data_IF_141174771461
#
_entry.id   IF_141174771461
#
_cell.length_a   1.000
_cell.length_b   1.000
_cell.length_c   1.000
_cell.angle_alpha   90.00
_cell.angle_beta   90.00
_cell.angle_gamma   90.00
#
_symmetry.space_group_name_H-M   'P 1'
#
loop_
_entity.id
_entity.type
_entity.pdbx_description
1 polymer ?
#
# COMPACT_ATOMS: atom_id res chain seq x y z
N UNK A 1 27.61 22.34 60.56
CA UNK A 1 27.85 21.89 58.97
C UNK A 1 26.71 20.61 58.79
N UNK A 2 26.11 20.80 57.92
CA UNK A 2 25.03 19.76 57.47
C UNK A 2 25.41 19.44 56.31
N UNK A 3 25.49 18.10 55.65
CA UNK A 3 26.10 17.87 54.39
C UNK A 3 24.71 17.66 53.52
N UNK A 4 24.03 18.61 52.56
CA UNK A 4 23.26 17.72 51.75
C UNK A 4 23.75 17.14 50.79
N UNK A 5 22.93 16.03 50.18
CA UNK A 5 23.33 14.90 49.74
C UNK A 5 21.99 15.15 48.38
N UNK A 6 22.74 15.42 47.38
CA UNK A 6 21.71 15.84 46.04
C UNK A 6 21.75 14.17 45.66
N UNK A 7 20.50 13.63 45.49
CA UNK A 7 20.58 12.29 44.70
C UNK A 7 20.21 12.93 43.32
N UNK A 8 21.08 12.65 42.41
CA UNK A 8 20.85 13.08 41.33
C UNK A 8 20.01 11.60 40.49
N UNK A 9 18.91 12.04 40.11
CA UNK A 9 17.88 10.85 39.36
C UNK A 9 18.27 10.96 37.78
N UNK A 10 19.35 10.07 37.50
CA UNK A 10 19.49 9.52 35.93
C UNK A 10 17.94 8.94 35.58
N UNK A 11 17.25 10.13 34.94
CA UNK A 11 16.41 9.32 33.90
C UNK A 11 16.94 8.29 32.77
N UNK A 12 16.98 7.23 33.08
CA UNK A 12 16.95 6.14 32.40
C UNK A 12 16.01 6.52 31.01
N UNK A 13 16.34 7.00 30.12
CA UNK A 13 15.36 7.02 28.48
C UNK A 13 15.66 5.64 28.56
N UNK A 14 14.89 4.47 28.31
CA UNK A 14 14.51 3.52 27.49
C UNK A 14 13.98 3.68 26.46
N UNK A 15 15.07 3.91 25.51
CA UNK A 15 14.68 4.09 23.91
C UNK A 15 13.56 2.39 23.64
N UNK A 16 12.37 2.39 23.99
CA UNK A 16 11.81 1.24 23.34
C UNK A 16 12.04 1.07 21.41
N UNK A 17 13.04 0.76 21.55
CA UNK A 17 13.70 0.38 19.97
C UNK A 17 12.35 -1.00 19.29
N UNK A 18 11.45 -0.28 18.85
CA UNK A 18 10.28 -0.96 18.11
C UNK A 18 11.26 -2.32 16.91
N UNK A 19 11.13 -3.45 17.35
CA UNK A 19 11.92 -4.37 16.80
C UNK A 19 10.67 -4.73 15.47
N UNK A 20 10.80 -4.12 14.30
CA UNK A 20 10.74 -4.26 13.07
C UNK A 20 10.28 -5.38 12.80
N UNK A 21 9.09 -6.22 13.17
CA UNK A 21 9.17 -7.89 12.84
C UNK A 21 9.91 -7.88 11.63
N UNK A 22 11.31 -8.53 11.74
CA UNK A 22 11.74 -8.63 10.17
C UNK A 22 10.90 -10.03 9.84
N UNK A 23 10.87 -10.05 8.11
CA UNK A 23 10.12 -11.09 7.56
C UNK A 23 11.07 -12.25 7.92
N UNK A 24 9.69 -13.46 8.67
CA UNK A 24 10.52 -15.19 8.96
C UNK A 24 11.36 -15.14 7.82
N UNK A 25 12.45 -16.04 8.16
CA UNK A 25 13.18 -16.72 6.85
C UNK A 25 12.18 -18.31 6.34
N UNK A 26 12.33 -18.08 5.33
CA UNK A 26 11.47 -19.32 4.57
C UNK A 26 10.32 -18.92 4.73
N UNK A 27 9.97 -17.95 4.93
CA UNK A 27 8.33 -17.35 4.67
C UNK A 27 7.55 -17.38 3.48
N UNK A 28 8.08 -16.73 2.49
CA UNK A 28 7.08 -17.33 0.94
C UNK A 28 8.31 -18.59 0.15
N UNK A 29 8.53 -19.21 0.96
CA UNK A 29 9.54 -20.12 0.03
C UNK A 29 8.66 -21.22 -0.58
N UNK A 30 7.32 -21.09 0.32
CA UNK A 30 6.44 -22.21 -0.46
C UNK A 30 5.38 -21.57 -1.93
N UNK A 31 6.27 -20.06 -2.77
CA UNK A 31 5.38 -19.57 -3.60
C UNK A 31 5.95 -19.76 -4.77
N UNK A 32 7.59 -20.22 -4.54
CA UNK A 32 8.43 -20.93 -5.47
C UNK A 32 7.52 -22.14 -6.65
N UNK A 33 7.66 -21.45 -8.19
CA UNK A 33 7.27 -22.29 -9.02
C UNK A 33 5.54 -21.94 -8.93
N UNK A 34 5.08 -21.24 -8.22
CA UNK A 34 3.76 -21.13 -8.60
C UNK A 34 3.25 -19.91 -9.45
N UNK A 35 1.95 -20.38 -9.86
CA UNK A 35 1.54 -19.31 -10.66
C UNK A 35 -0.26 -19.14 -10.66
N UNK A 36 -0.58 -18.09 -11.25
CA UNK A 36 -1.97 -17.64 -11.46
C UNK A 36 -2.70 -17.86 -10.30
N UNK A 37 -3.90 -18.64 -10.06
CA UNK A 37 -4.80 -18.79 -8.67
C UNK A 37 -3.93 -19.71 -7.48
N UNK A 38 -2.96 -20.60 -7.95
CA UNK A 38 -2.61 -21.18 -6.97
C UNK A 38 -1.14 -20.23 -6.47
N UNK A 39 -0.23 -19.47 -7.33
CA UNK A 39 0.18 -17.93 -6.35
C UNK A 39 -0.50 -17.23 -5.48
N UNK A 40 -1.69 -16.86 -6.04
CA UNK A 40 -2.73 -15.88 -5.31
C UNK A 40 -2.91 -16.66 -4.10
N UNK A 41 -3.78 -17.86 -4.14
CA UNK A 41 -4.48 -18.44 -3.14
C UNK A 41 -3.00 -19.10 -1.98
N UNK A 42 -1.98 -19.46 -2.38
CA UNK A 42 -0.69 -19.40 -1.41
C UNK A 42 -0.37 -18.27 -0.67
N UNK A 43 -0.25 -16.84 -1.48
CA UNK A 43 0.15 -15.94 -0.95
C UNK A 43 -1.61 -15.15 0.40
N UNK A 44 -2.22 -15.75 -0.18
CA UNK A 44 -3.47 -15.63 0.60
C UNK A 44 -3.51 -16.70 2.21
N UNK A 45 -2.48 -17.63 1.64
CA UNK A 45 -2.69 -18.97 3.13
C UNK A 45 -1.57 -18.00 3.59
N UNK A 46 -0.68 -17.12 3.25
CA UNK A 46 0.57 -16.52 4.59
C UNK A 46 -0.24 -15.59 4.82
N UNK A 47 -1.06 -14.69 4.80
CA UNK A 47 -1.04 -13.17 4.68
C UNK A 47 -2.74 -13.60 5.69
N UNK A 48 -3.55 -14.58 5.47
CA UNK A 48 -4.79 -14.12 6.20
C UNK A 48 -5.26 -14.65 6.94
N UNK A 49 -4.72 -15.57 8.32
CA UNK A 49 -4.10 -15.21 9.58
C UNK A 49 -3.71 -14.26 10.17
N UNK A 50 -4.35 -13.28 10.30
CA UNK A 50 -4.00 -11.86 11.10
C UNK A 50 -4.50 -11.33 12.55
N UNK A 51 -4.07 -11.03 13.50
CA UNK A 51 -4.73 -10.48 14.47
C UNK A 51 -5.98 -9.33 13.59
N UNK A 52 -7.02 -9.10 13.86
CA UNK A 52 -8.31 -8.29 14.26
C UNK A 52 -8.35 -7.25 14.86
N UNK A 53 -7.97 -6.04 14.58
CA UNK A 53 -7.62 -4.93 15.28
C UNK A 53 -8.97 -3.69 15.30
N UNK A 54 -8.78 -3.19 16.54
CA UNK A 54 -10.36 -3.03 16.70
C UNK A 54 -10.35 -0.96 16.35
N UNK A 55 -11.64 -0.84 15.30
CA UNK A 55 -11.70 -0.21 14.62
C UNK A 55 -11.79 1.38 15.62
N UNK A 56 -11.27 2.40 15.27
CA UNK A 56 -11.22 3.61 15.99
C UNK A 56 -10.54 3.95 16.82
N UNK A 57 -10.34 4.97 17.65
CA UNK A 57 -9.38 5.45 18.84
C UNK A 57 -9.41 4.95 20.30
N UNK A 58 -8.12 5.43 20.93
CA UNK A 58 -7.69 4.84 22.09
C UNK A 58 -6.65 3.41 21.93
N UNK A 59 -6.55 2.86 22.81
CA UNK A 59 -5.87 1.99 22.98
C UNK A 59 -5.57 0.68 22.51
N UNK A 60 -4.69 -0.29 21.78
CA UNK A 60 -5.07 -1.43 21.03
C UNK A 60 -6.14 -0.91 19.40
N UNK A 61 -6.51 0.13 18.92
CA UNK A 61 -7.12 0.32 17.88
C UNK A 61 -6.72 1.21 17.01
N UNK A 62 -7.15 1.39 15.64
CA UNK A 62 -6.65 2.07 14.44
C UNK A 62 -5.70 3.07 14.61
N UNK A 63 -6.11 3.65 15.38
CA UNK A 63 -5.53 5.55 15.85
C UNK A 63 -4.01 5.28 16.66
N UNK A 64 -4.14 3.95 17.97
CA UNK A 64 -2.56 3.70 17.95
C UNK A 64 -1.95 3.34 16.93
N UNK A 65 -2.12 1.97 15.73
CA UNK A 65 -1.45 1.72 15.06
C UNK A 65 -1.17 2.81 13.78
N UNK A 66 -1.98 3.72 13.61
CA UNK A 66 -1.46 5.03 12.87
C UNK A 66 -0.04 6.11 13.58
N UNK A 67 -0.10 5.77 15.22
CA UNK A 67 0.46 6.57 15.79
C UNK A 67 2.28 5.88 15.02
N UNK A 68 2.08 4.62 15.24
CA UNK A 68 3.73 3.76 15.11
C UNK A 68 3.98 3.71 13.34
N UNK A 69 2.83 3.54 12.41
CA UNK A 69 2.67 3.28 11.54
C UNK A 69 2.68 4.98 10.16
N UNK A 70 1.69 5.51 10.39
CA UNK A 70 1.81 6.72 9.57
C UNK A 70 2.41 7.91 10.19
N UNK A 71 2.98 8.04 11.15
CA UNK A 71 3.22 9.57 11.66
C UNK A 71 5.01 9.87 11.17
N UNK A 72 5.41 10.69 11.53
CA UNK A 72 6.83 10.83 11.01
C UNK A 72 7.60 11.22 12.63
N UNK A 73 9.14 11.44 12.44
CA UNK A 73 9.76 11.55 13.66
C UNK A 73 9.36 13.18 14.28
N UNK A 74 9.05 13.82 13.53
CA UNK A 74 8.16 15.36 13.84
C UNK A 74 7.13 15.10 14.16
N UNK A 75 6.69 14.01 14.72
CA UNK A 75 5.20 13.45 15.07
C UNK A 75 4.22 13.73 14.38
N UNK A 76 4.04 14.17 13.21
CA UNK A 76 2.98 14.43 12.35
C UNK A 76 2.61 13.13 11.68
N UNK A 77 0.99 12.93 11.07
CA UNK A 77 0.44 11.81 10.50
C UNK A 77 0.37 12.73 9.13
N UNK A 78 0.36 11.67 8.48
CA UNK A 78 0.55 12.18 6.95
C UNK A 78 -1.05 11.65 6.13
N UNK A 79 -1.79 12.77 5.61
CA UNK A 79 -3.09 12.56 5.05
C UNK A 79 -2.96 12.21 3.88
N UNK A 80 -2.44 11.48 2.76
CA UNK A 80 -2.41 10.90 1.74
C UNK A 80 -3.38 11.54 0.51
N UNK A 81 -4.69 11.77 1.37
CA UNK A 81 -5.86 12.72 0.58
C UNK A 81 -5.74 13.70 -0.10
N UNK A 82 -4.96 14.86 1.02
CA UNK A 82 -4.75 16.11 1.32
C UNK A 82 -3.10 16.68 0.91
N UNK A 83 -2.12 15.68 1.33
CA UNK A 83 -0.66 16.12 1.65
C UNK A 83 -0.66 16.65 2.32
N UNK A 84 -1.33 16.78 3.45
CA UNK A 84 -1.29 17.72 4.70
C UNK A 84 -0.88 16.86 6.14
N UNK A 85 -0.16 17.31 6.65
CA UNK A 85 -0.13 16.81 8.02
C UNK A 85 -0.31 17.30 9.08
N UNK A 86 -0.83 16.35 10.02
CA UNK A 86 -1.79 16.43 11.11
C UNK A 86 -0.98 16.31 12.76
N UNK A 87 -0.70 16.44 13.58
CA UNK A 87 0.58 16.53 14.41
C UNK A 87 -0.92 15.33 15.08
N UNK A 88 -0.38 14.05 15.49
CA UNK A 88 -0.65 12.97 16.23
C UNK A 88 0.14 12.99 17.57
N UNK A 89 -0.51 13.25 18.20
CA UNK A 89 0.32 13.74 19.81
C UNK A 89 0.31 12.77 20.69
N UNK A 90 -0.22 11.71 20.53
CA UNK A 90 -0.05 10.39 21.71
C UNK A 90 -0.83 9.06 20.75
N UNK A 91 -0.25 7.58 21.15
CA UNK A 91 -0.86 6.72 20.78
C UNK A 91 -2.42 6.57 20.88
N UNK A 92 -3.31 6.20 19.96
CA UNK A 92 -4.46 6.40 20.10
C UNK A 92 -5.37 7.47 19.98
N UNK A 93 -4.71 8.28 19.71
CA UNK A 93 -5.19 9.90 19.44
C UNK A 93 -5.74 10.18 18.07
N UNK A 94 -6.73 11.02 17.76
CA UNK A 94 -6.97 11.23 16.42
C UNK A 94 -6.47 12.58 15.98
N UNK A 95 -5.94 12.88 14.43
CA UNK A 95 -5.07 13.96 14.24
C UNK A 95 -6.56 14.79 13.89
N UNK A 96 -5.94 15.94 14.06
CA UNK A 96 -7.57 17.47 14.47
C UNK A 96 -8.11 17.64 12.59
N UNK A 97 -9.55 17.20 12.39
CA UNK A 97 -9.88 17.22 11.34
C UNK A 97 -9.97 15.54 10.21
N UNK A 98 -9.67 14.71 11.18
CA UNK A 98 -9.03 13.19 9.90
C UNK A 98 -10.11 12.01 10.59
N UNK A 99 -10.01 11.28 9.99
CA UNK A 99 -11.29 10.22 10.42
C UNK A 99 -9.84 9.12 9.80
N UNK A 100 -10.58 7.65 9.79
CA UNK A 100 -9.71 6.30 9.41
C UNK A 100 -10.24 6.29 8.24
N UNK A 101 -10.03 6.52 7.29
CA UNK A 101 -10.47 6.08 5.80
C UNK A 101 -10.07 4.64 5.13
N UNK A 102 -10.87 4.38 4.32
CA UNK A 102 -11.42 2.71 4.26
C UNK A 102 -10.90 3.28 2.56
N UNK A 103 -9.54 2.86 1.96
CA UNK A 103 -8.88 3.57 0.58
C UNK A 103 -9.53 2.27 -0.66
N UNK A 104 -9.93 0.70 0.32
CA UNK A 104 -11.07 -0.07 -0.60
C UNK A 104 -12.09 0.31 0.02
N UNK A 105 -13.33 1.15 -0.24
CA UNK A 105 -14.32 1.27 0.48
C UNK A 105 -15.20 0.30 0.88
N UNK A 106 -15.35 0.43 2.87
CA UNK A 106 -16.24 -0.60 3.19
C UNK A 106 -17.42 -0.45 2.44
N UNK A 107 -18.09 0.08 1.65
CA UNK A 107 -19.57 -0.32 0.61
C UNK A 107 -19.01 -1.43 -0.03
N UNK A 108 -17.93 -1.42 -0.70
CA UNK A 108 -17.77 -2.25 -1.80
C UNK A 108 -18.05 -4.35 -1.28
N UNK A 109 -18.25 -4.24 0.23
CA UNK A 109 -18.33 -5.72 0.76
C UNK A 109 -19.75 -5.38 1.88
N UNK A 110 -20.36 -4.12 1.46
CA UNK A 110 -21.70 -3.83 2.06
C UNK A 110 -21.44 -3.28 3.50
N UNK A 111 -20.40 -2.81 3.74
CA UNK A 111 -20.45 -1.79 4.82
C UNK A 111 -20.09 -2.71 6.20
N UNK A 112 -20.34 -3.96 6.70
CA UNK A 112 -20.23 -5.07 7.38
C UNK A 112 -18.82 -4.56 8.27
N UNK A 113 -18.85 -4.85 9.61
CA UNK A 113 -17.78 -4.74 10.19
C UNK A 113 -17.03 -5.99 10.41
N UNK A 114 -16.57 -6.33 9.20
CA UNK A 114 -15.83 -7.66 9.71
C UNK A 114 -14.35 -7.54 9.16
N UNK A 115 -13.57 -8.32 9.05
CA UNK A 115 -12.21 -8.55 9.33
C UNK A 115 -11.82 -6.94 8.29
N UNK A 116 -11.95 -7.37 6.50
CA UNK A 116 -11.39 -6.29 5.74
C UNK A 116 -12.11 -5.10 6.53
N UNK A 117 -13.07 -4.76 7.51
CA UNK A 117 -13.11 -3.39 7.97
C UNK A 117 -12.41 -2.51 8.76
N UNK A 118 -11.51 -3.33 9.46
CA UNK A 118 -10.47 -3.42 10.72
C UNK A 118 -8.81 -3.45 10.07
N UNK A 119 -8.79 -3.68 9.15
CA UNK A 119 -7.61 -4.27 7.80
C UNK A 119 -6.22 -2.99 8.01
N UNK A 120 -5.64 -2.48 8.70
CA UNK A 120 -4.40 -1.71 8.74
C UNK A 120 -4.24 -1.38 7.69
N UNK A 121 -3.64 -2.49 6.83
CA UNK A 121 -3.05 -2.27 5.48
C UNK A 121 -3.91 -1.72 4.29
N UNK A 122 -5.31 -1.25 4.61
CA UNK A 122 -5.79 0.10 3.81
C UNK A 122 -6.61 0.76 4.27
N UNK A 123 -6.18 0.80 5.69
CA UNK A 123 -6.48 1.94 6.04
C UNK A 123 -5.44 3.28 6.26
N UNK A 124 -6.13 4.56 6.35
CA UNK A 124 -5.12 5.17 6.50
C UNK A 124 -6.18 6.37 7.27
N UNK A 125 -4.82 7.61 8.11
CA UNK A 125 -5.71 8.48 8.39
C UNK A 125 -6.02 9.49 7.37
N UNK A 126 -7.18 10.65 7.44
CA UNK A 126 -7.07 11.13 5.94
C UNK A 126 -8.20 12.41 6.61
N UNK A 127 -7.99 13.29 5.86
CA UNK A 127 -9.22 14.81 6.05
C UNK A 127 -10.15 14.04 5.88
N UNK A 128 -11.41 14.81 6.66
CA UNK A 128 -12.62 13.79 6.50
C UNK A 128 -13.36 14.45 5.67
N UNK A 129 -13.29 16.16 4.93
CA UNK A 129 -13.69 16.33 3.78
C UNK A 129 -13.60 15.95 2.37
N UNK A 130 -12.19 15.84 2.50
CA UNK A 130 -11.76 14.63 1.39
C UNK A 130 -11.95 13.07 1.15
N UNK A 131 -11.82 12.88 2.63
CA UNK A 131 -12.51 11.34 2.38
C UNK A 131 -13.84 11.59 2.20
N UNK A 132 -14.91 11.94 2.56
CA UNK A 132 -16.33 12.51 2.01
C UNK A 132 -16.73 12.53 0.88
N UNK A 133 -15.79 13.45 -0.17
CA UNK A 133 -15.71 13.89 -1.68
C UNK A 133 -15.18 12.40 -2.35
N UNK A 134 -14.15 11.97 -1.84
CA UNK A 134 -14.02 10.44 -2.71
C UNK A 134 -14.90 9.92 -2.63
N UNK A 135 -15.61 9.65 -1.34
CA UNK A 135 -16.76 8.95 -1.86
C UNK A 135 -16.68 7.20 -1.58
N UNK A 136 -17.03 6.00 -2.24
CA UNK A 136 -16.76 5.04 -2.84
C UNK A 136 -16.15 4.71 -4.07
N UNK A 137 -15.50 5.76 -4.76
CA UNK A 137 -15.06 5.43 -6.15
C UNK A 137 -13.41 4.83 -5.92
N UNK A 138 -14.05 3.96 -7.35
CA UNK A 138 -12.45 3.39 -7.60
C UNK A 138 -11.50 4.21 -7.86
N UNK A 139 -10.17 3.46 -7.97
CA UNK A 139 -9.21 4.48 -8.28
C UNK A 139 -8.79 4.55 -10.15
N UNK A 140 -8.54 5.72 -10.30
CA UNK A 140 -8.49 5.82 -11.91
C UNK A 140 -7.78 7.44 -12.03
N UNK A 141 -7.73 7.30 -13.17
CA UNK A 141 -7.59 8.77 -13.79
C UNK A 141 -8.48 9.33 -14.25
N UNK A 142 -9.07 10.73 -13.79
CA UNK A 142 -10.35 11.50 -14.15
C UNK A 142 -9.96 11.61 -15.49
N UNK A 143 -11.31 11.63 -16.59
CA UNK A 143 -10.84 12.28 -17.78
C UNK A 143 -12.12 13.43 -17.52
N UNK A 144 -13.11 13.49 -17.35
CA UNK A 144 -14.27 14.87 -17.25
C UNK A 144 -14.62 14.70 -16.23
N UNK A 145 -15.45 16.16 -16.09
CA UNK A 145 -15.76 16.86 -14.84
C UNK A 145 -15.14 16.88 -13.25
N UNK A 146 -13.53 17.18 -13.43
CA UNK A 146 -12.69 17.35 -12.80
C UNK A 146 -13.02 18.48 -11.57
N UNK A 147 -12.89 17.78 -10.75
CA UNK A 147 -12.94 18.12 -9.51
C UNK A 147 -11.69 17.81 -8.12
N UNK A 148 -10.90 19.41 -7.64
CA UNK A 148 -10.04 18.45 -6.85
C UNK A 148 -10.68 18.80 -4.93
N UNK A 149 -10.18 17.71 -4.03
CA UNK A 149 -10.48 17.60 -3.31
C UNK A 149 -9.13 17.03 -2.01
N UNK A 150 -8.86 18.32 -1.24
CA UNK A 150 -7.24 18.01 -1.24
C UNK A 150 -6.52 18.31 -2.12
N UNK A 151 -5.38 17.33 -2.27
CA UNK A 151 -4.85 16.73 -3.72
C UNK A 151 -5.15 16.31 -4.19
N UNK A 152 -6.68 15.16 -3.73
CA UNK A 152 -7.33 14.67 -4.76
C UNK A 152 -7.54 14.73 -6.00
N UNK A 153 -7.70 14.10 -6.88
CA UNK A 153 -8.70 14.40 -8.57
C UNK A 153 -9.49 13.50 -8.86
N UNK A 154 -11.04 13.99 -8.92
CA UNK A 154 -12.07 13.42 -8.87
C UNK A 154 -12.68 13.37 -9.67
N UNK A 155 -13.30 12.72 -10.37
CA UNK A 155 -13.85 12.85 -12.02
C UNK A 155 -14.31 11.54 -12.43
N UNK A 156 -14.82 11.49 -13.42
CA UNK A 156 -15.44 10.82 -14.13
C UNK A 156 -14.56 9.88 -15.24
N UNK A 157 -14.33 8.74 -15.73
CA UNK A 157 -14.02 7.88 -16.78
C UNK A 157 -15.20 7.09 -17.20
N UNK A 158 -15.49 7.06 -18.70
CA UNK A 158 -16.30 6.40 -19.66
C UNK A 158 -15.55 4.60 -19.57
N UNK A 159 -16.86 3.56 -18.71
CA UNK A 159 -16.73 2.05 -19.26
C UNK A 159 -16.90 1.71 -20.30
N UNK A 160 -16.33 1.22 -21.63
CA UNK A 160 -17.21 0.73 -22.38
C UNK A 160 -17.48 -0.30 -22.87
N UNK A 161 -17.16 -1.28 -21.53
CA UNK A 161 -18.39 -2.58 -21.70
C UNK A 161 -19.94 -2.33 -21.37
N UNK A 162 -19.97 -1.24 -20.37
CA UNK A 162 -21.02 -1.34 -19.76
C UNK A 162 -21.93 -0.05 -20.54
N UNK A 163 -20.83 0.95 -21.18
CA UNK A 163 -21.68 2.12 -22.15
C UNK A 163 -22.08 3.51 -21.00
N UNK A 164 -21.38 3.17 -20.08
CA UNK A 164 -21.77 4.82 -19.00
C UNK A 164 -20.51 5.37 -18.18
N UNK A 165 -20.56 6.62 -18.12
CA UNK A 165 -19.47 7.23 -17.47
C UNK A 165 -20.01 6.99 -15.97
N UNK A 166 -18.78 7.00 -15.35
CA UNK A 166 -18.60 6.64 -13.24
C UNK A 166 -17.52 7.21 -12.99
N UNK A 167 -17.82 7.69 -11.66
CA UNK A 167 -16.60 8.52 -10.96
C UNK A 167 -15.68 7.80 -10.59
N UNK A 168 -14.18 8.33 -10.94
CA UNK A 168 -12.78 7.76 -9.87
C UNK A 168 -12.24 8.42 -9.22
N UNK A 169 -11.45 8.07 -8.39
CA UNK A 169 -10.14 9.11 -8.17
C UNK A 169 -8.84 8.85 -8.12
N UNK A 170 -7.82 10.11 -8.51
CA UNK A 170 -6.70 9.62 -8.35
C UNK A 170 -5.83 10.81 -7.34
N UNK A 171 -5.06 10.05 -6.93
CA UNK A 171 -4.07 10.77 -5.73
C UNK A 171 -3.17 11.17 -6.35
N UNK A 172 -2.07 11.76 -5.64
CA UNK A 172 -0.65 12.43 -6.27
C UNK A 172 0.12 11.18 -6.28
N UNK A 173 0.99 11.66 -7.82
CA UNK A 173 2.24 10.29 -7.92
C UNK A 173 2.61 9.61 -6.76
N UNK A 174 2.81 10.64 -5.83
CA UNK A 174 3.70 9.60 -4.78
C UNK A 174 3.02 9.02 -3.83
N UNK A 175 1.84 8.65 -3.99
CA UNK A 175 0.91 7.65 -3.37
C UNK A 175 0.04 6.75 -4.23
N UNK A 176 0.75 7.06 -5.60
CA UNK A 176 -0.45 5.69 -6.26
C UNK A 176 0.23 3.72 -6.32
N UNK A 177 1.21 4.13 -6.12
CA UNK A 177 1.87 2.53 -5.71
C UNK A 177 1.66 2.75 -4.26
N UNK A 178 1.59 3.22 -3.43
CA UNK A 178 0.67 2.91 -1.96
C UNK A 178 -0.83 2.19 -1.93
N UNK A 179 -1.60 2.99 -2.67
CA UNK A 179 -2.78 2.69 -3.03
C UNK A 179 -3.41 1.75 -3.64
N UNK A 180 -2.45 1.29 -4.79
CA UNK A 180 -2.21 0.04 -5.94
C UNK A 180 -2.19 -1.32 -4.66
N UNK A 181 -0.97 -1.30 -4.31
CA UNK A 181 -0.65 -2.36 -3.43
C UNK A 181 -1.53 -2.83 -2.29
N UNK A 182 -2.05 -1.52 -1.52
CA UNK A 182 -3.01 -1.55 -0.72
C UNK A 182 -4.30 -2.33 -1.11
N UNK A 183 -4.85 -2.17 -2.54
CA UNK A 183 -5.97 -2.64 -3.54
C UNK A 183 -5.45 -4.68 -3.75
N UNK A 184 -4.16 -4.14 -4.43
CA UNK A 184 -4.00 -5.45 -4.53
C UNK A 184 -3.69 -6.47 -3.40
N UNK A 185 -3.28 -6.04 -2.03
CA UNK A 185 -3.61 -6.79 -1.28
C UNK A 185 -4.70 -7.26 -0.58
N UNK A 186 -5.48 -6.43 -0.81
CA UNK A 186 -7.22 -6.41 0.01
C UNK A 186 -8.03 -7.71 -1.03
N UNK A 187 -7.29 -7.72 -2.42
CA UNK A 187 -8.09 -8.37 -3.05
C UNK A 187 -7.33 -10.09 -3.20
N UNK A 188 -5.92 -9.79 -2.63
CA UNK A 188 -5.45 -10.93 -2.35
C UNK A 188 -6.38 -11.86 -0.73
N UNK A 189 -6.23 -10.94 0.26
CA UNK A 189 -6.36 -11.45 1.12
C UNK A 189 -8.10 -11.80 1.49
N UNK A 190 -8.83 -11.01 0.87
CA UNK A 190 -9.90 -11.49 1.15
C UNK A 190 -10.50 -11.63 -0.26
N UNK A 191 -10.03 -12.17 -1.34
CA UNK A 191 -10.51 -12.51 -2.76
C UNK A 191 -10.82 -13.73 -2.32
N UNK A 192 -10.84 -14.57 -4.04
CA UNK A 192 -11.54 -15.97 -4.19
C UNK A 192 -10.61 -16.59 -3.43
N UNK A 193 -11.07 -17.43 -3.32
CA UNK A 193 -10.57 -18.97 -3.53
C UNK A 193 -10.14 -19.58 -4.62
N UNK A 194 -9.35 -20.82 -5.16
CA UNK A 194 -9.30 -21.84 -5.94
C UNK A 194 -10.28 -22.09 -6.94
N UNK A 195 -11.01 -22.68 -5.73
CA UNK A 195 -12.92 -22.74 -6.17
C UNK A 195 -13.91 -21.88 -6.44
N UNK A 196 -13.22 -20.89 -6.33
CA UNK A 196 -14.36 -19.18 -7.03
C UNK A 196 -14.96 -18.97 -5.90
N UNK A 197 -15.09 -19.67 -4.14
CA UNK A 197 -15.86 -18.81 -3.40
C UNK A 197 -14.53 -17.80 -2.31
N UNK A 198 -15.39 -17.40 -2.11
CA UNK A 198 -14.93 -16.15 -1.22
C UNK A 198 -14.72 -16.56 0.70
N UNK A 199 -13.83 -16.35 0.92
CA UNK A 199 -13.49 -16.65 2.54
C UNK A 199 -14.85 -16.32 3.38
N UNK A 200 -15.33 -17.82 4.24
CA UNK A 200 -16.31 -17.75 5.19
C UNK A 200 -15.57 -16.50 6.41
N UNK A 201 -15.95 -15.29 6.46
CA UNK A 201 -15.71 -14.80 7.85
C UNK A 201 -16.65 -14.35 8.31
N UNK A 202 -16.59 -14.75 9.65
CA UNK A 202 -17.63 -14.95 10.40
C UNK A 202 -17.94 -13.48 11.07
N UNK A 203 -19.24 -12.73 11.02
CA UNK A 203 -19.29 -11.58 10.91
C UNK A 203 -19.41 -11.13 13.05
N UNK A 204 -18.86 -9.88 13.06
CA UNK A 204 -18.53 -9.66 14.21
C UNK A 204 -19.79 -8.84 14.65
N UNK A 205 -20.15 -9.30 15.50
CA UNK A 205 -21.76 -9.39 16.42
C UNK A 205 -23.12 -9.50 15.18
N UNK A 206 -23.02 -11.29 15.01
CA UNK A 206 -23.82 -11.99 14.01
C UNK A 206 -24.43 -10.83 13.13
N UNK A 207 -24.20 -9.71 11.90
CA UNK A 207 -24.29 -9.46 11.37
C UNK A 207 -23.80 -10.55 9.86
N UNK A 208 -24.29 -9.99 8.53
CA UNK A 208 -24.33 -11.03 7.55
C UNK A 208 -22.92 -11.28 7.16
N UNK A 209 -23.11 -12.83 6.75
CA UNK A 209 -21.66 -12.99 6.45
C UNK A 209 -20.91 -11.92 5.31
N UNK A 210 -19.57 -12.54 5.14
CA UNK A 210 -18.62 -11.84 3.53
C UNK A 210 -19.33 -12.06 2.73
N UNK A 211 -20.16 -10.71 2.10
CA UNK A 211 -20.67 -11.60 0.52
C UNK A 211 -19.76 -11.61 -0.29
N UNK A 212 -18.61 -11.44 -0.32
CA UNK A 212 -17.56 -10.94 -1.51
C UNK A 212 -17.84 -9.53 -1.85
N UNK A 213 -17.42 -8.65 -3.17
CA UNK A 213 -17.43 -7.91 -3.85
C UNK A 213 -18.96 -7.53 -4.45
N UNK A 214 -19.57 -6.19 -3.95
CA UNK A 214 -20.80 -5.93 -4.62
C UNK A 214 -20.71 -5.66 -5.69
N UNK A 215 -20.48 -6.41 -6.77
CA UNK A 215 -20.91 -5.98 -8.23
C UNK A 215 -22.45 -5.87 -8.84
N UNK A 216 -23.46 -5.83 -7.62
CA UNK A 216 -24.16 -5.95 -8.29
C UNK A 216 -25.23 -4.89 -7.88
N UNK A 217 -24.85 -3.46 -7.75
CA UNK A 217 -25.19 -2.08 -6.97
C UNK A 217 -24.69 -1.21 -7.94
N UNK A 218 -24.93 -0.71 -8.91
CA UNK A 218 -24.35 0.32 -9.62
C UNK A 218 -23.95 1.88 -8.80
N UNK A 219 -24.51 2.21 -7.90
CA UNK A 219 -24.08 3.34 -6.47
C UNK A 219 -23.01 2.81 -5.99
N UNK A 220 -21.97 1.68 -5.82
CA UNK A 220 -21.09 1.56 -5.29
C UNK A 220 -20.15 1.47 -6.63
N UNK A 221 -18.59 1.87 -5.96
CA UNK A 221 -17.74 1.56 -6.83
C UNK A 221 -17.16 0.32 -7.27
N UNK A 222 -17.05 -0.79 -6.75
CA UNK A 222 -17.34 -2.05 -7.17
C UNK A 222 -17.77 -2.65 -7.96
N UNK A 223 -19.09 -1.94 -8.20
CA UNK A 223 -19.75 -2.40 -9.50
C UNK A 223 -18.52 -2.35 -10.67
N UNK A 224 -18.18 -1.26 -10.90
CA UNK A 224 -17.25 -0.59 -11.96
C UNK A 224 -15.97 -1.37 -11.75
N UNK A 225 -15.16 -1.58 -10.75
CA UNK A 225 -14.17 -2.07 -10.53
C UNK A 225 -13.64 -3.01 -10.03
N UNK A 226 -14.67 -3.71 -9.77
CA UNK A 226 -14.61 -5.29 -8.97
C UNK A 226 -15.55 -6.42 -10.28
N UNK A 227 -14.97 -7.58 -9.96
CA UNK A 227 -15.73 -9.00 -10.56
C UNK A 227 -15.66 -10.09 -9.86
N UNK A 228 -16.75 -10.83 -10.09
CA UNK A 228 -16.99 -12.14 -9.64
C UNK A 228 -16.26 -13.35 -10.95
N UNK A 229 -16.31 -14.22 -10.29
CA UNK A 229 -15.90 -15.83 -10.64
C UNK A 229 -14.65 -15.81 -11.44
N UNK A 230 -13.77 -14.71 -11.45
CA UNK A 230 -12.19 -14.33 -11.66
C UNK A 230 -11.30 -14.21 -10.59
N UNK A 231 -9.93 -15.10 -10.49
CA UNK A 231 -9.29 -14.97 -9.19
C UNK A 231 -8.48 -13.72 -9.23
N UNK A 232 -8.25 -12.93 -10.20
CA UNK A 232 -7.82 -11.98 -10.50
C UNK A 232 -9.11 -10.57 -9.95
N UNK A 233 -9.84 -10.55 -9.45
CA UNK A 233 -11.04 -9.95 -8.62
C UNK A 233 -11.03 -8.81 -9.35
N UNK A 234 -10.04 -8.13 -9.85
CA UNK A 234 -10.43 -7.05 -10.52
C UNK A 234 -10.84 -6.65 -12.67
N UNK A 235 -11.81 -5.33 -12.71
CA UNK A 235 -12.51 -5.69 -14.00
C UNK A 235 -10.63 -4.87 -14.71
N UNK A 236 -10.58 -5.10 -15.98
CA UNK A 236 -9.23 -5.71 -16.63
C UNK A 236 -8.91 -3.86 -16.73
N UNK A 237 -9.90 -2.86 -16.77
CA UNK A 237 -9.60 -1.46 -16.56
C UNK A 237 -8.42 -0.65 -15.52
N UNK A 238 -9.30 -1.26 -14.13
CA UNK A 238 -8.91 -1.58 -13.04
C UNK A 238 -7.49 -2.11 -12.62
N UNK A 239 -7.43 -3.28 -13.21
CA UNK A 239 -6.22 -4.00 -13.10
C UNK A 239 -5.07 -3.38 -13.43
N UNK A 240 -4.81 -2.67 -14.54
CA UNK A 240 -4.28 -1.92 -15.38
C UNK A 240 -4.17 -0.79 -15.09
N UNK A 241 -4.97 0.10 -13.99
CA UNK A 241 -4.62 1.31 -13.52
C UNK A 241 -3.63 0.80 -12.31
N UNK A 242 -3.76 -0.53 -11.49
CA UNK A 242 -2.90 -0.57 -10.51
C UNK A 242 -1.95 -1.31 -10.68
N UNK A 243 -1.86 -2.02 -11.73
CA UNK A 243 -0.21 -2.26 -11.99
C UNK A 243 0.55 -1.28 -12.86
N UNK A 244 -0.05 0.01 -13.77
CA UNK A 244 0.20 0.85 -13.80
C UNK A 244 1.33 1.86 -12.96
N UNK A 245 0.10 2.44 -11.62
CA UNK A 245 0.57 2.48 -10.54
C UNK A 245 1.33 2.44 -9.62
N UNK A 246 1.30 0.69 -9.68
CA UNK A 246 2.33 -0.10 -9.13
C UNK A 246 4.08 0.38 -9.50
N UNK A 247 3.96 0.17 -10.49
CA UNK A 247 4.84 0.43 -11.32
C UNK A 247 5.53 2.00 -11.27
N UNK A 248 4.92 2.74 -11.55
CA UNK A 248 4.72 4.56 -11.62
C UNK A 248 5.87 4.84 -9.77
N UNK A 249 4.96 4.18 -9.08
CA UNK A 249 5.59 4.38 -7.04
C UNK A 249 5.97 3.19 -6.70
N UNK A 250 7.14 3.36 -7.07
CA UNK A 250 7.80 1.85 -6.41
C UNK A 250 8.01 2.04 -5.14
N UNK A 251 7.87 0.92 -4.31
CA UNK A 251 7.82 0.75 -2.80
C UNK A 251 8.83 1.92 -2.30
N UNK A 252 8.42 2.56 -1.21
CA UNK A 252 9.12 3.45 -0.68
C UNK A 252 9.64 3.22 0.34
N UNK A 253 10.11 3.61 1.06
CA UNK A 253 10.52 3.73 2.55
C UNK A 253 9.50 3.78 3.64
N UNK A 254 8.76 4.72 2.96
CA UNK A 254 7.76 5.13 4.38
C UNK A 254 6.67 3.79 4.04
N UNK A 255 6.63 2.95 2.92
CA UNK A 255 5.87 2.03 3.18
C UNK A 255 6.28 0.80 3.90
N UNK A 256 7.62 0.56 3.40
CA UNK A 256 8.45 -0.46 4.47
C UNK A 256 7.68 0.06 5.76
N UNK A 257 8.73 0.89 6.44
CA UNK A 257 7.97 1.14 8.04
C UNK A 257 7.27 0.97 8.26
N UNK A 258 5.60 1.95 7.05
CA UNK A 258 4.57 1.50 7.45
C UNK A 258 3.92 -0.04 7.71
N UNK A 259 4.98 -0.90 6.97
CA UNK A 259 4.21 -2.27 6.72
C UNK A 259 4.82 -3.05 8.10
N UNK A 260 5.81 -2.69 8.48
CA UNK A 260 6.42 -2.83 9.47
C UNK A 260 5.58 -3.41 11.27
N UNK A 261 5.55 -1.64 11.11
CA UNK A 261 4.90 -1.18 11.80
C UNK A 261 2.91 -1.84 12.36
N UNK A 262 2.83 -1.71 11.25
CA UNK A 262 1.66 -2.65 11.33
C UNK A 262 1.68 -4.24 11.25
N UNK A 263 2.30 -4.52 10.75
CA UNK A 263 2.95 -6.08 11.15
C UNK A 263 2.92 -6.58 12.41
N UNK A 264 4.22 -5.40 13.63
CA UNK A 264 3.60 -5.52 14.90
C UNK A 264 2.01 -5.61 15.62
N UNK A 265 1.08 -5.30 14.80
CA UNK A 265 -0.25 -4.92 15.90
C UNK A 265 -0.91 -6.67 14.80
N UNK A 266 -0.98 -6.62 13.59
CA UNK A 266 -1.45 -7.48 13.04
C UNK A 266 -1.02 -8.40 12.85
N UNK A 267 0.13 -9.10 12.88
CA UNK A 267 1.26 -10.30 13.02
C UNK A 267 1.04 -10.68 11.07
N UNK A 268 0.58 -10.09 10.48
CA UNK A 268 1.16 -10.12 8.90
C UNK A 268 1.79 -9.07 8.08
N UNK A 269 1.99 -9.91 7.00
CA UNK A 269 2.69 -8.82 6.21
C UNK A 269 2.01 -8.45 4.64
N UNK A 270 2.13 -7.21 4.17
CA UNK A 270 2.08 -7.31 2.93
C UNK A 270 3.05 -7.93 1.96
N UNK A 271 2.99 -8.75 0.51
CA UNK A 271 3.83 -9.63 0.03
C UNK A 271 4.13 -8.66 -0.84
N UNK A 272 3.70 -7.90 -1.49
CA UNK A 272 3.40 -6.61 -2.63
C UNK A 272 4.49 -5.79 -1.86
N UNK A 273 4.49 -5.01 -0.47
CA UNK A 273 5.83 -4.39 -0.44
C UNK A 273 7.02 -5.25 -0.25
N UNK A 274 7.02 -6.74 0.51
CA UNK A 274 7.79 -7.10 1.05
C UNK A 274 8.66 -7.91 -0.49
N UNK A 275 8.07 -8.20 -1.63
CA UNK A 275 8.31 -8.71 -2.77
C UNK A 275 7.58 -8.02 -3.67
N UNK A 276 8.08 -6.83 -4.17
CA UNK A 276 6.86 -6.11 -5.13
C UNK A 276 6.34 -6.81 -6.60
N UNK A 277 7.99 -7.22 -6.62
CA UNK A 277 7.67 -8.13 -8.12
C UNK A 277 6.33 -9.39 -8.17
N UNK A 278 5.99 -9.43 -7.04
CA UNK A 278 5.07 -10.70 -7.04
C UNK A 278 3.72 -10.21 -7.78
N UNK A 279 3.21 -8.49 -7.69
CA UNK A 279 2.12 -8.60 -8.07
C UNK A 279 2.17 -8.71 -9.88
N UNK A 280 3.51 -8.86 -10.52
CA UNK A 280 3.41 -8.88 -12.13
C UNK A 280 3.80 -10.55 -12.30
N UNK A 281 3.44 -11.14 -10.95
CA UNK A 281 3.10 -12.93 -11.89
C UNK A 281 1.44 -13.24 -11.93
N UNK A 282 0.72 -11.99 -10.94
CA UNK A 282 -0.82 -12.50 -10.92
C UNK A 282 -1.33 -11.60 -11.99
N UNK A 283 -0.99 -10.04 -11.83
CA UNK A 283 -1.69 -9.39 -12.96
C UNK A 283 -1.10 -8.37 -13.68
N UNK A 284 0.09 -8.67 -13.79
CA UNK A 284 1.22 -7.82 -14.70
C UNK A 284 1.74 -8.73 -15.84
N UNK A 285 2.88 -8.61 -16.17
CA UNK A 285 3.62 -8.77 -17.03
C UNK A 285 3.94 -10.48 -17.44
N UNK A 286 4.07 -11.06 -16.34
CA UNK A 286 4.04 -12.45 -15.54
C UNK A 286 3.21 -13.34 -15.66
N UNK A 287 1.92 -12.58 -15.93
CA UNK A 287 1.01 -13.73 -15.42
C UNK A 287 0.70 -15.09 -16.50
N UNK A 288 0.48 -15.64 -15.88
CA UNK A 288 0.67 -17.14 -16.19
C UNK A 288 1.63 -18.09 -16.30
N UNK A 289 3.29 -17.35 -15.68
CA UNK A 289 4.35 -17.63 -15.83
C UNK A 289 4.85 -17.92 -13.83
N UNK A 290 5.35 -19.47 -13.68
CA UNK A 290 5.44 -19.68 -12.13
C UNK A 290 6.45 -18.70 -12.02
N UNK A 291 6.51 -18.44 -10.71
CA UNK A 291 7.23 -17.25 -9.84
C UNK A 291 8.58 -18.28 -9.94
N UNK A 292 9.64 -17.40 -9.65
CA UNK A 292 11.11 -17.82 -10.12
C UNK A 292 11.65 -16.54 -8.80
N UNK A 293 11.40 -17.49 -7.40
CA UNK A 293 11.86 -16.31 -6.18
C UNK A 293 13.20 -16.03 -5.87
N UNK A 294 14.38 -16.74 -6.93
CA UNK A 294 16.05 -16.15 -7.50
C UNK A 294 16.01 -15.27 -7.92
N UNK A 295 14.75 -14.80 -8.43
CA UNK A 295 14.62 -13.47 -9.32
C UNK A 295 14.25 -12.22 -8.63
N UNK A 296 13.46 -12.51 -7.87
CA UNK A 296 12.94 -11.34 -6.74
C UNK A 296 14.00 -11.17 -6.05
N UNK A 297 14.00 -9.61 -5.61
CA UNK A 297 14.24 -8.69 -4.31
C UNK A 297 13.69 -8.21 -3.06
N UNK A 298 13.62 -8.75 -2.07
CA UNK A 298 12.95 -8.52 -0.93
C UNK A 298 13.03 -7.12 -1.14
N UNK A 299 12.69 -6.34 0.06
CA UNK A 299 12.39 -4.75 0.08
C UNK A 299 12.88 -4.79 1.00
N UNK A 300 13.17 -5.55 2.17
CA UNK A 300 14.78 -5.96 3.31
C UNK A 300 15.96 -6.48 2.98
N UNK A 301 16.23 -6.62 1.97
CA UNK A 301 17.58 -6.95 0.63
C UNK A 301 18.08 -5.31 0.81
N UNK A 302 19.59 -5.53 1.57
CA UNK A 302 20.74 -4.62 1.21
C UNK A 302 20.79 -3.80 -0.20
N UNK A 303 20.46 -4.86 -1.42
CA UNK A 303 20.80 -4.14 -2.73
C UNK A 303 19.03 -3.84 -3.14
N UNK A 304 17.96 -3.87 -2.83
CA UNK A 304 16.85 -2.85 -2.97
C UNK A 304 16.97 -1.77 -2.67
N UNK A 305 16.32 -0.64 -3.57
CA UNK A 305 16.73 0.90 -3.32
C UNK A 305 15.66 1.45 -3.39
N UNK A 306 14.73 1.22 -2.51
CA UNK A 306 13.13 2.51 -1.90
C UNK A 306 13.02 3.18 -2.84
N UNK A 307 12.00 3.33 -3.81
CA UNK A 307 11.02 4.36 -4.37
C UNK A 307 11.55 4.43 -5.98
N UNK A 308 12.64 3.10 -6.45
CA UNK A 308 13.39 3.22 -7.72
C UNK A 308 13.19 1.57 -7.46
N UNK A 309 13.67 0.47 -6.83
CA UNK A 309 13.59 -0.84 -7.22
C UNK A 309 12.23 -1.14 -7.32
N UNK A 310 11.91 -2.27 -8.52
CA UNK A 310 10.85 -2.96 -8.63
C UNK A 310 10.62 -3.97 -8.39
N UNK A 311 11.70 -4.75 -7.77
CA UNK A 311 12.04 -5.95 -6.83
C UNK A 311 12.23 -6.92 -7.89
N UNK A 312 12.80 -6.94 -9.11
CA UNK A 312 13.51 -7.93 -9.86
C UNK A 312 14.75 -7.80 -9.75
N UNK A 313 15.62 -8.73 -10.36
CA UNK A 313 17.05 -9.03 -10.44
C UNK A 313 16.83 -9.35 -12.05
N UNK A 314 17.83 -8.64 -12.78
CA UNK A 314 18.12 -9.11 -13.84
C UNK A 314 18.37 -10.27 -13.46
N UNK A 315 18.72 -11.67 -14.11
CA UNK A 315 19.19 -12.79 -14.02
C UNK A 315 20.90 -12.33 -14.29
N UNK A 316 21.66 -12.98 -13.43
CA UNK A 316 23.21 -12.08 -13.31
C UNK A 316 23.81 -12.14 -14.67
N UNK A 317 23.85 -10.96 -15.76
CA UNK A 317 24.61 -10.74 -16.66
C UNK A 317 25.98 -11.70 -16.39
N UNK A 318 25.86 -12.58 -17.10
CA UNK A 318 27.11 -13.51 -16.90
C UNK A 318 28.34 -12.44 -17.50
N UNK A 319 29.16 -12.16 -16.69
CA UNK A 319 29.97 -11.21 -16.55
C UNK A 319 30.50 -10.34 -17.65
N UNK A 320 29.43 -9.09 -18.51
CA UNK A 320 29.79 -8.29 -19.43
C UNK A 320 30.26 -7.20 -19.08
N UNK A 321 31.45 -7.31 -18.76
CA UNK A 321 32.40 -6.01 -18.54
C UNK A 321 31.97 -4.68 -18.18
N UNK A 322 32.16 -4.43 -16.89
CA UNK A 322 31.52 -3.60 -15.78
C UNK A 322 31.67 -1.74 -16.69
N UNK A 323 31.99 -1.90 -17.71
CA UNK A 323 32.15 -0.65 -18.64
C UNK A 323 30.84 0.04 -19.23
N UNK A 324 29.49 -0.79 -19.35
CA UNK A 324 28.37 -0.41 -19.90
C UNK A 324 26.92 -0.21 -18.47
N UNK A 325 27.02 -0.32 -17.48
CA UNK A 325 26.06 0.24 -16.67
C UNK A 325 26.11 1.93 -16.62
N UNK A 326 25.13 2.23 -17.30
CA UNK A 326 24.46 4.01 -17.47
C UNK A 326 24.51 3.94 -15.70
N UNK A 327 25.34 4.94 -15.43
CA UNK A 327 25.28 5.52 -13.89
C UNK A 327 24.39 6.36 -13.66
N UNK A 328 23.70 6.34 -13.12
CA UNK A 328 22.39 7.38 -13.02
C UNK A 328 22.24 7.59 -11.31
N UNK A 329 22.21 9.07 -11.61
CA UNK A 329 22.32 10.16 -9.85
C UNK A 329 21.21 10.93 -10.31
N UNK A 330 20.97 11.15 -8.93
CA UNK A 330 20.60 12.65 -8.15
C UNK A 330 21.35 13.44 -7.81
N UNK A 331 22.01 14.57 -8.01
CA UNK A 331 23.07 15.56 -7.33
C UNK A 331 22.34 16.49 -6.97
N UNK A 332 22.43 16.96 -6.14
CA UNK A 332 21.92 18.85 -5.47
C UNK A 332 23.28 19.51 -6.03
N UNK A 333 23.30 20.25 -6.75
CA UNK A 333 24.33 21.52 -6.83
C UNK A 333 23.71 22.93 -6.59
N UNK A 334 24.11 23.89 -5.85
CA UNK A 334 23.65 25.56 -5.33
C UNK A 334 21.97 24.82 -5.07
N UNK A 335 21.29 24.02 -4.40
CA UNK A 335 19.99 24.26 -4.45
C UNK A 335 18.95 23.62 -5.01
N UNK A 336 19.54 23.57 -6.34
CA UNK A 336 18.96 22.77 -7.39
C UNK A 336 19.14 21.06 -7.62
N UNK A 337 18.29 20.38 -8.43
CA UNK A 337 18.43 19.23 -8.35
C UNK A 337 18.43 18.90 -9.80
N UNK A 338 19.40 17.97 -10.19
CA UNK A 338 20.12 17.47 -11.44
C UNK A 338 19.72 15.56 -11.70
N UNK A 339 19.68 15.23 -12.68
CA UNK A 339 19.79 13.70 -12.91
C UNK A 339 21.33 13.83 -13.88
N UNK A 340 22.64 12.56 -13.65
CA UNK A 340 23.50 12.67 -13.62
C UNK A 340 23.18 11.29 -14.61
N UNK A 341 23.74 11.23 -15.98
CA UNK A 341 23.59 9.85 -16.36
C UNK A 341 24.86 9.83 -17.39
N UNK A 342 25.55 9.21 -16.70
CA UNK A 342 27.12 8.58 -17.65
C UNK A 342 27.74 10.23 -17.59
N UNK A 343 27.75 10.71 -16.53
CA UNK A 343 28.52 11.29 -16.14
C UNK A 343 28.43 13.03 -16.74
N UNK A 344 26.81 12.85 -17.06
CA UNK A 344 26.15 13.95 -17.91
C UNK A 344 25.15 14.50 -17.15
N UNK A 345 25.24 15.75 -17.12
CA UNK A 345 24.34 16.41 -15.95
C UNK A 345 23.20 17.05 -17.03
N UNK A 346 21.60 16.80 -16.63
CA UNK A 346 20.16 17.40 -16.97
C UNK A 346 19.33 17.96 -15.98
N UNK A 347 18.78 18.49 -15.95
CA UNK A 347 17.64 19.14 -15.50
C UNK A 347 16.37 18.44 -15.38
N UNK A 348 15.75 18.80 -14.05
CA UNK A 348 14.09 18.29 -14.20
C UNK A 348 13.48 17.72 -15.53
N UNK A 349 13.50 19.20 -16.20
CA UNK A 349 12.96 18.97 -17.64
C UNK A 349 13.98 18.22 -18.84
N UNK A 350 14.90 17.34 -18.06
CA UNK A 350 15.64 16.93 -19.42
C UNK A 350 16.75 17.54 -20.36
N UNK A 351 16.75 18.93 -19.99
CA UNK A 351 17.78 19.45 -20.57
C UNK A 351 19.25 19.35 -20.25
N UNK A 352 20.29 19.10 -21.03
CA UNK A 352 21.57 18.99 -20.53
C UNK A 352 22.11 20.06 -20.12
N UNK A 353 22.90 20.08 -19.14
CA UNK A 353 23.46 21.27 -18.16
C UNK A 353 25.33 21.40 -18.55
N UNK A 354 25.53 22.08 -18.97
CA UNK A 354 26.84 22.21 -19.30
C UNK A 354 27.75 22.22 -18.04
#
# INVERSE_FOLDING_TARGET
MRKTMIVGFALIWVAQLCWAETMPAGFYDGVDGLQDVQLKVALKGLIREHTDISYGSGAGKTWEVFYYSDRDENGYCMDMYCDDWKLLSSPGAVAAGCNIEHSMANSWWGGSKIEPYNDCYHLNPSNSNANSSRSNYPLGVPQKNIKTAGSLRIGQIHHDSLNVDFYVFEPKDEYKGDFARAYIYMATCYGQNANGEYPDLPAVNKKKPYPGWRINNKDVGSYYAMQNNNYLEFQPWEQAVLIAWHRQDPVSVKEIKRMDAVSNFQHNRNPFIDYPYLAEYIWGEKAGQPVEMKHLIASSDASFVPGVSNGWVDAPLAISNPATAVQRAKVLVNGQMYIVIDEQMYNLQGQRVK
#
